data_IF_717561765391
#
_entry.id   IF_717561765391
#
_cell.length_a   1.000
_cell.length_b   1.000
_cell.length_c   1.000
_cell.angle_alpha   90.00
_cell.angle_beta   90.00
_cell.angle_gamma   90.00
#
_symmetry.space_group_name_H-M   'P 1'
#
loop_
_entity.id
_entity.type
_entity.pdbx_description
1 polymer ?
#
# COMPACT_ATOMS: atom_id res chain seq x y z
N UNK A 1 20.09 -0.81 2.27
CA UNK A 1 19.48 -2.42 2.20
C UNK A 1 18.08 -1.43 3.02
N UNK A 2 17.80 -0.67 3.76
CA UNK A 2 16.10 -0.67 4.29
C UNK A 2 15.45 0.04 3.17
N UNK A 3 15.78 0.49 2.18
CA UNK A 3 14.75 0.59 0.86
C UNK A 3 14.28 -1.07 0.28
N UNK A 4 15.54 -1.24 0.31
CA UNK A 4 15.31 -2.88 -0.69
C UNK A 4 14.41 -4.02 0.64
N UNK A 5 14.48 -3.50 1.61
CA UNK A 5 13.98 -4.37 2.44
C UNK A 5 12.10 -4.13 2.86
N UNK A 6 11.87 -2.36 2.36
CA UNK A 6 11.02 -2.02 2.38
C UNK A 6 9.99 -2.41 1.27
N UNK A 7 10.87 -2.46 0.29
CA UNK A 7 10.19 -2.99 -1.41
C UNK A 7 9.84 -4.63 -1.26
N UNK A 8 10.51 -5.39 -0.32
CA UNK A 8 10.56 -6.50 -0.42
C UNK A 8 9.08 -7.09 0.63
N UNK A 9 9.41 -6.39 1.51
CA UNK A 9 7.57 -6.17 2.42
C UNK A 9 6.60 -5.62 1.66
N UNK A 10 6.63 -5.07 1.50
CA UNK A 10 5.53 -4.15 0.43
C UNK A 10 4.99 -4.85 -0.82
N UNK A 11 6.15 -6.03 -1.60
CA UNK A 11 5.70 -7.14 -2.29
C UNK A 11 4.82 -8.29 -1.39
N UNK A 12 5.17 -8.53 -0.19
CA UNK A 12 5.05 -9.70 0.41
C UNK A 12 3.62 -9.94 1.18
N UNK A 13 3.43 -8.43 1.59
CA UNK A 13 2.32 -8.23 2.06
C UNK A 13 1.05 -7.65 1.11
N UNK A 14 0.46 -8.86 0.33
CA UNK A 14 -0.63 -8.58 -0.12
C UNK A 14 -1.68 -8.83 0.03
N UNK A 15 -1.75 -6.90 1.20
CA UNK A 15 -3.33 -6.76 1.35
C UNK A 15 -3.46 -5.15 0.71
N UNK A 16 -4.64 -5.14 0.37
CA UNK A 16 -4.84 -3.83 -0.21
C UNK A 16 -4.60 -2.12 1.03
N UNK A 17 -4.09 -1.60 0.52
CA UNK A 17 -3.91 -0.36 1.49
C UNK A 17 -3.39 -0.64 2.77
N UNK A 18 -3.53 -1.75 3.68
CA UNK A 18 -3.02 -2.10 4.78
C UNK A 18 -1.42 -2.39 4.41
N UNK A 19 -1.53 -2.95 3.52
CA UNK A 19 -0.07 -3.07 2.76
C UNK A 19 1.05 -2.30 2.99
N UNK A 20 0.59 -0.88 2.34
CA UNK A 20 0.87 0.49 2.38
C UNK A 20 0.98 1.28 3.64
N UNK A 21 0.03 1.25 4.21
CA UNK A 21 0.23 1.92 5.51
C UNK A 21 1.04 1.21 6.43
N UNK A 22 0.48 0.02 7.16
CA UNK A 22 1.19 -1.00 7.96
C UNK A 22 2.78 -1.09 7.40
N UNK A 23 3.43 -1.17 6.04
CA UNK A 23 4.74 -1.25 6.29
C UNK A 23 5.49 -0.20 6.42
N UNK A 24 4.62 0.89 5.62
CA UNK A 24 5.14 2.35 6.00
C UNK A 24 5.21 2.65 7.42
N UNK A 25 4.53 2.46 8.01
CA UNK A 25 4.38 2.81 10.07
C UNK A 25 5.89 1.92 10.45
N UNK A 26 5.98 0.57 10.24
CA UNK A 26 7.11 -0.81 10.81
C UNK A 26 8.32 0.57 10.07
N UNK A 27 8.50 0.59 8.63
CA UNK A 27 9.93 0.85 8.23
C UNK A 27 10.10 2.63 8.46
N UNK A 28 9.54 3.52 8.64
CA UNK A 28 9.04 4.64 9.00
C UNK A 28 10.80 5.09 9.95
N UNK A 29 10.94 4.58 11.42
CA UNK A 29 11.99 4.50 12.12
C UNK A 29 13.20 3.64 11.44
N UNK A 30 12.92 2.87 10.71
CA UNK A 30 14.40 2.33 9.84
C UNK A 30 15.14 3.27 9.23
N UNK A 31 13.88 4.07 8.52
CA UNK A 31 14.22 4.25 6.94
C UNK A 31 14.80 6.26 7.26
N UNK A 32 14.14 6.46 8.46
CA UNK A 32 15.00 7.85 9.36
C UNK A 32 15.66 7.85 9.99
N UNK A 33 16.20 6.57 10.48
CA UNK A 33 17.79 5.97 10.69
C UNK A 33 18.67 6.52 9.70
N UNK A 34 18.79 5.83 8.48
CA UNK A 34 19.55 6.07 7.85
C UNK A 34 19.08 7.18 6.44
N UNK A 35 18.05 7.88 6.92
CA UNK A 35 18.18 9.58 6.56
C UNK A 35 17.70 9.43 4.70
N UNK A 36 16.63 8.47 4.51
CA UNK A 36 15.86 8.35 3.79
C UNK A 36 14.32 9.15 3.80
N UNK A 37 14.15 9.85 2.56
CA UNK A 37 12.97 10.79 2.52
C UNK A 37 11.46 10.16 2.81
N UNK A 38 10.37 10.69 3.21
CA UNK A 38 9.10 10.26 3.49
C UNK A 38 8.74 9.81 1.80
N UNK A 39 9.35 11.22 1.12
CA UNK A 39 8.42 11.07 -0.36
C UNK A 39 9.23 9.73 -0.95
N UNK A 40 10.51 9.57 -0.97
CA UNK A 40 11.12 8.30 -1.53
C UNK A 40 10.18 6.98 -0.92
N UNK A 41 10.21 7.02 0.49
CA UNK A 41 9.98 5.34 1.62
C UNK A 41 8.17 5.66 0.86
N UNK A 42 7.52 6.62 0.65
CA UNK A 42 6.25 6.50 0.30
C UNK A 42 6.15 6.05 -1.20
N UNK A 43 6.73 6.57 -2.16
CA UNK A 43 7.13 5.77 -3.59
C UNK A 43 7.66 4.65 -3.88
N UNK A 44 8.52 4.21 -3.09
CA UNK A 44 8.47 2.68 -3.19
C UNK A 44 7.49 1.66 -2.64
N UNK A 45 6.88 2.40 -1.19
CA UNK A 45 5.79 1.67 -0.86
C UNK A 45 4.65 1.74 -2.08
N UNK A 46 4.04 2.70 -2.70
CA UNK A 46 2.73 2.54 -3.45
C UNK A 46 3.39 2.21 -4.82
N UNK A 47 4.61 2.30 -5.25
CA UNK A 47 5.11 1.77 -6.57
C UNK A 47 5.25 0.03 -6.30
N UNK A 48 4.88 -0.16 -5.36
CA UNK A 48 4.99 -1.46 -5.57
C UNK A 48 3.69 -2.59 -4.14
N UNK A 49 3.05 -2.18 -3.50
CA UNK A 49 2.19 -2.75 -2.83
C UNK A 49 1.04 -2.94 -3.75
N UNK A 50 0.79 -1.93 -4.07
CA UNK A 50 -0.71 -1.95 -5.13
C UNK A 50 -0.67 -2.52 -6.60
N UNK A 51 0.68 -2.63 -7.33
CA UNK A 51 0.62 -3.29 -8.76
C UNK A 51 0.40 -4.70 -8.11
N UNK A 52 1.07 -4.80 -7.07
CA UNK A 52 1.78 -6.55 -6.69
C UNK A 52 0.06 -7.52 -6.43
N UNK A 53 -1.10 -6.44 -5.94
CA UNK A 53 -2.32 -6.79 -5.83
C UNK A 53 -2.37 -7.15 -6.95
N UNK A 54 -2.28 -6.50 -7.65
CA UNK A 54 -3.18 -6.49 -9.60
C UNK A 54 -2.42 -7.72 -10.05
N UNK A 55 -1.69 -7.98 -9.73
CA UNK A 55 -0.44 -9.08 -10.35
C UNK A 55 -0.40 -10.49 -9.61
N UNK A 56 -1.42 -10.71 -8.68
CA UNK A 56 -1.25 -12.12 -7.97
C UNK A 56 -2.55 -11.95 -8.16
N UNK A 57 -2.96 -13.67 -8.54
CA UNK A 57 -4.34 -14.36 -8.69
C UNK A 57 -5.17 -14.51 -7.88
N UNK A 58 -4.95 -14.17 -6.60
CA UNK A 58 -5.51 -15.02 -5.40
C UNK A 58 -5.83 -13.48 -4.35
N UNK A 59 -6.54 -12.51 -4.98
CA UNK A 59 -6.73 -11.51 -4.64
C UNK A 59 -8.34 -11.01 -4.89
N UNK A 60 -9.19 -9.70 -4.28
CA UNK A 60 -10.15 -9.40 -4.73
C UNK A 60 -10.40 -8.92 -6.24
N UNK A 61 -9.71 -8.43 -6.84
CA UNK A 61 -9.70 -8.26 -8.19
C UNK A 61 -9.72 -9.09 -9.37
N UNK A 62 -9.65 -10.81 -9.24
CA UNK A 62 -10.54 -11.57 -9.86
C UNK A 62 -11.67 -12.16 -9.71
N UNK A 63 -12.37 -11.38 -8.45
CA UNK A 63 -13.75 -11.64 -7.96
C UNK A 63 -14.41 -10.52 -9.01
N UNK A 64 -14.01 -9.21 -8.53
CA UNK A 64 -14.46 -8.09 -9.05
C UNK A 64 -14.31 -7.93 -10.55
N UNK A 65 -13.37 -8.32 -11.06
CA UNK A 65 -13.05 -7.80 -11.99
C UNK A 65 -13.00 -9.20 -13.04
N UNK A 66 -13.46 -10.54 -12.69
CA UNK A 66 -13.68 -11.71 -13.53
C UNK A 66 -15.86 -11.66 -13.00
N UNK A 67 -15.81 -11.17 -12.37
CA UNK A 67 -17.30 -11.21 -12.03
C UNK A 67 -17.85 -9.83 -13.30
N UNK A 68 -17.29 -8.80 -13.49
CA UNK A 68 -17.78 -7.94 -14.19
C UNK A 68 -17.65 -8.61 -16.02
N UNK A 69 -16.74 -9.15 -16.16
CA UNK A 69 -16.23 -9.95 -17.49
C UNK A 69 -17.36 -11.15 -17.69
N UNK A 70 -17.43 -12.00 -16.60
CA UNK A 70 -18.72 -13.30 -17.22
C UNK A 70 -20.00 -12.06 -17.16
N UNK A 71 -20.32 -11.09 -16.36
CA UNK A 71 -21.59 -10.14 -16.47
C UNK A 71 -21.77 -9.82 -17.86
N UNK A 72 -20.66 -8.99 -18.77
CA UNK A 72 -20.29 -8.20 -19.93
C UNK A 72 -21.00 -9.49 -21.20
N UNK A 73 -20.09 -10.43 -20.64
CA UNK A 73 -19.61 -11.65 -21.65
C UNK A 73 -19.67 -13.01 -20.69
N UNK A 74 -20.85 -13.55 -20.65
CA UNK A 74 -21.52 -14.50 -20.26
C UNK A 74 -20.83 -16.23 -20.59
N UNK A 75 -20.45 -15.96 -21.73
CA UNK A 75 -19.89 -17.18 -22.44
C UNK A 75 -18.45 -17.55 -22.30
N UNK A 76 -18.29 -16.51 -21.12
CA UNK A 76 -16.49 -16.32 -21.11
C UNK A 76 -16.11 -16.82 -19.60
N UNK A 77 -15.59 -17.65 -19.00
CA UNK A 77 -15.35 -17.50 -17.52
C UNK A 77 -14.46 -16.35 -17.27
N UNK A 78 -14.69 -15.16 -16.90
CA UNK A 78 -14.42 -14.13 -16.50
C UNK A 78 -13.01 -13.87 -15.44
N UNK A 79 -13.13 -14.86 -15.05
CA UNK A 79 -11.68 -15.21 -13.49
C UNK A 79 -10.96 -15.84 -14.38
N UNK A 80 -10.65 -16.62 -15.50
CA UNK A 80 -9.80 -17.23 -16.24
C UNK A 80 -9.43 -16.23 -17.23
N UNK A 81 -10.29 -15.30 -18.23
CA UNK A 81 -9.64 -14.03 -18.52
C UNK A 81 -8.91 -13.16 -18.15
N UNK A 82 -9.48 -13.10 -16.67
CA UNK A 82 -8.74 -11.95 -16.06
C UNK A 82 -7.14 -13.02 -15.27
N UNK A 83 -6.75 -13.74 -15.04
CA UNK A 83 -5.65 -14.11 -14.90
C UNK A 83 -4.83 -14.31 -16.38
N UNK A 84 -5.56 -14.50 -17.47
CA UNK A 84 -4.67 -14.62 -18.68
C UNK A 84 -4.29 -13.50 -19.08
N UNK A 85 -5.16 -12.11 -18.48
CA UNK A 85 -4.32 -10.42 -18.78
C UNK A 85 -3.33 -10.06 -18.08
N UNK A 86 -3.05 -11.16 -16.54
CA UNK A 86 -1.66 -10.56 -15.98
C UNK A 86 -0.76 -9.96 -16.62
N UNK A 87 -0.27 -11.16 -17.69
CA UNK A 87 1.60 -10.80 -18.02
C UNK A 87 1.06 -9.70 -18.88
N UNK A 88 0.10 -9.33 -19.36
CA UNK A 88 -0.40 -7.95 -20.28
C UNK A 88 -0.60 -6.74 -19.24
N UNK A 89 -0.54 -6.97 -18.04
CA UNK A 89 -0.41 -5.84 -16.99
C UNK A 89 0.70 -5.07 -17.04
N UNK A 90 1.17 -4.30 -18.01
CA UNK A 90 3.00 -3.42 -18.37
C UNK A 90 2.86 -2.67 -17.04
N UNK A 91 1.72 -1.97 -17.00
CA UNK A 91 2.11 -0.35 -16.23
C UNK A 91 2.41 -1.50 -14.58
N UNK A 92 1.51 -2.68 -14.31
CA UNK A 92 2.01 -2.79 -12.51
C UNK A 92 3.45 -3.48 -12.86
N UNK A 93 3.84 -4.28 -13.48
CA UNK A 93 4.84 -4.79 -13.92
C UNK A 93 5.97 -3.97 -14.10
N UNK A 94 6.05 -2.81 -14.74
CA UNK A 94 6.97 -1.63 -14.92
C UNK A 94 7.24 -1.18 -13.41
N UNK A 95 5.93 -1.06 -13.02
CA UNK A 95 5.88 0.00 -11.26
C UNK A 95 6.61 -1.00 -10.24
N UNK A 96 5.97 -2.20 -10.45
CA UNK A 96 7.02 -2.93 -9.57
C UNK A 96 9.09 -3.36 -9.68
N UNK A 97 9.06 -2.85 -10.96
CA UNK A 97 10.31 -3.37 -11.55
C UNK A 97 11.01 -1.94 -10.84
N UNK A 98 10.58 -0.84 -11.36
CA UNK A 98 10.73 0.86 -11.31
C UNK A 98 11.65 1.21 -9.65
N UNK A 99 10.35 0.76 -8.46
CA UNK A 99 10.60 0.06 -7.80
C UNK A 99 11.17 -0.06 -6.91
N UNK A 100 11.91 -1.73 -7.34
CA UNK A 100 12.65 -2.10 -7.14
C UNK A 100 14.23 -1.56 -7.59
N UNK A 101 14.29 -0.96 -8.83
CA UNK A 101 15.38 -0.19 -9.26
C UNK A 101 15.60 0.96 -8.33
N UNK A 102 14.74 1.53 -8.14
CA UNK A 102 14.85 2.63 -6.99
C UNK A 102 15.26 2.72 -5.55
N UNK A 103 14.75 1.33 -5.39
CA UNK A 103 14.92 0.43 -4.52
C UNK A 103 16.65 0.65 -3.75
N UNK A 104 16.64 -0.43 -5.05
CA UNK A 104 18.08 -0.45 -5.43
C UNK A 104 19.14 0.26 -5.55
N UNK A 105 18.78 1.68 -5.48
CA UNK A 105 19.71 2.92 -6.05
C UNK A 105 20.07 2.64 -7.30
N UNK A 106 19.62 1.88 -8.28
CA UNK A 106 20.00 1.77 -9.56
C UNK A 106 19.58 3.14 -10.49
N UNK A 107 18.65 3.70 -10.24
CA UNK A 107 17.80 4.87 -11.00
C UNK A 107 18.18 5.73 -10.15
N UNK A 108 18.72 7.15 -10.98
CA UNK A 108 19.29 8.33 -10.47
C UNK A 108 17.57 8.73 -10.03
N UNK A 109 17.74 9.57 -8.37
CA UNK A 109 16.64 10.32 -8.26
C UNK A 109 16.20 11.52 -8.99
N UNK A 110 15.11 11.72 -9.84
CA UNK A 110 14.71 12.89 -10.72
C UNK A 110 14.23 14.21 -10.04
N UNK A 111 13.86 14.91 -10.58
CA UNK A 111 13.24 16.55 -10.13
C UNK A 111 12.70 16.83 -8.27
N UNK A 112 11.78 16.88 -7.78
CA UNK A 112 11.60 16.62 -6.74
C UNK A 112 12.00 16.02 -5.81
N UNK A 113 11.87 14.37 -6.20
CA UNK A 113 12.55 13.31 -5.46
C UNK A 113 14.01 13.42 -5.13
N UNK A 114 14.83 14.17 -5.94
CA UNK A 114 16.13 14.08 -6.13
C UNK A 114 16.36 15.62 -4.67
N UNK A 115 15.33 16.56 -5.08
CA UNK A 115 15.95 17.47 -4.06
C UNK A 115 15.45 16.97 -2.57
N UNK A 116 14.53 16.23 -2.18
CA UNK A 116 14.05 15.19 -1.06
C UNK A 116 15.23 14.92 -0.36
N UNK A 117 15.37 14.03 -1.10
CA UNK A 117 16.64 12.78 -0.73
C UNK A 117 18.06 13.34 -0.52
N UNK A 118 18.29 14.83 -1.22
CA UNK A 118 19.33 15.12 -0.88
C UNK A 118 18.86 16.31 0.48
N UNK A 119 18.04 16.61 0.57
CA UNK A 119 17.59 17.38 2.40
C UNK A 119 17.40 16.47 2.91
N UNK A 120 17.24 15.08 2.84
CA UNK A 120 16.92 14.14 4.10
C UNK A 120 18.46 13.83 4.39
N UNK A 121 19.20 13.40 3.37
CA UNK A 121 20.47 13.24 3.62
C UNK A 121 21.46 14.31 4.02
N UNK A 122 21.38 15.36 3.90
CA UNK A 122 22.48 16.55 4.07
C UNK A 122 21.82 17.55 5.71
N UNK A 123 21.06 17.77 5.73
CA UNK A 123 20.18 18.16 6.71
C UNK A 123 19.25 17.69 7.89
N UNK A 124 19.15 16.24 7.48
CA UNK A 124 18.22 15.24 7.98
C UNK A 124 16.82 15.85 7.88
N UNK A 125 16.40 16.84 7.28
CA UNK A 125 15.28 17.03 6.59
C UNK A 125 14.20 15.85 5.94
N UNK A 126 13.82 14.80 6.81
CA UNK A 126 13.22 13.60 6.06
C UNK A 126 11.84 14.14 5.77
N UNK A 127 10.65 15.50 6.09
CA UNK A 127 9.63 15.66 5.89
C UNK A 127 9.70 16.96 5.38
N UNK A 128 8.93 17.15 4.26
CA UNK A 128 9.25 18.86 3.16
C UNK A 128 8.17 19.83 4.50
N UNK A 129 8.82 21.19 4.25
CA UNK A 129 8.66 22.11 5.12
C UNK A 129 7.50 22.39 4.69
N UNK A 130 6.62 22.70 5.73
CA UNK A 130 5.34 23.42 5.32
C UNK A 130 3.96 21.81 5.23
N UNK A 131 4.62 20.53 5.32
CA UNK A 131 3.31 19.52 5.52
C UNK A 131 3.81 18.77 6.93
N UNK A 132 2.35 18.85 7.38
CA UNK A 132 1.60 17.98 8.05
C UNK A 132 1.38 16.37 7.89
N UNK A 133 2.54 15.52 7.68
CA UNK A 133 2.13 14.39 8.05
C UNK A 133 1.37 13.80 8.99
N UNK A 134 0.74 12.50 8.65
CA UNK A 134 -0.06 12.00 10.13
C UNK A 134 0.44 11.48 10.76
N UNK A 135 1.12 12.04 12.40
CA UNK A 135 2.41 11.44 13.07
C UNK A 135 1.82 10.74 14.01
N UNK A 136 2.83 9.75 14.05
CA UNK A 136 2.23 8.29 15.55
C UNK A 136 1.69 9.42 16.69
N UNK A 137 2.55 10.33 17.13
CA UNK A 137 1.96 11.12 18.05
C UNK A 137 0.21 11.18 18.32
N UNK A 138 -0.24 11.78 16.75
CA UNK A 138 -1.90 11.78 17.03
C UNK A 138 -2.38 10.79 16.76
N UNK A 139 -2.08 9.97 16.34
CA UNK A 139 -2.80 8.27 16.36
C UNK A 139 -2.02 8.08 17.97
N UNK A 140 -1.33 8.06 18.65
CA UNK A 140 -0.98 7.75 19.91
C UNK A 140 -2.23 8.55 21.06
N UNK A 141 -2.04 9.62 20.93
CA UNK A 141 -3.09 10.64 21.45
C UNK A 141 -4.11 10.53 21.50
N UNK A 142 -4.60 9.83 19.99
CA UNK A 142 -6.32 9.45 19.97
C UNK A 142 -6.50 8.36 20.59
N UNK A 143 -5.26 7.18 20.69
CA UNK A 143 -5.22 5.79 21.18
C UNK A 143 -5.61 5.79 22.74
N UNK A 144 -5.11 6.64 23.10
CA UNK A 144 -4.76 7.29 24.39
C UNK A 144 -5.75 7.95 25.00
N UNK A 145 -6.40 8.49 24.30
CA UNK A 145 -8.04 9.32 24.58
C UNK A 145 -9.21 8.86 24.80
N UNK A 146 -9.16 7.39 23.97
CA UNK A 146 -9.96 5.92 23.72
C UNK A 146 -10.17 5.17 24.63
N UNK A 147 -10.24 4.94 25.70
CA UNK A 147 -10.16 3.75 26.54
C UNK A 147 -10.55 2.46 25.55
N UNK A 148 -9.51 1.60 25.48
CA UNK A 148 -9.97 0.03 24.67
C UNK A 148 -11.36 -0.60 25.34
N UNK A 149 -12.34 -0.07 24.60
CA UNK A 149 -13.94 -0.89 24.57
C UNK A 149 -14.29 -1.89 23.67
N UNK A 150 -14.06 -3.17 24.20
CA UNK A 150 -14.27 -4.37 23.40
C UNK A 150 -15.97 -3.96 22.68
N UNK A 151 -16.79 -3.50 23.41
CA UNK A 151 -18.00 -3.13 23.11
C UNK A 151 -17.89 -2.21 21.53
N UNK A 152 -17.25 -1.16 21.93
CA UNK A 152 -17.00 -0.47 20.62
C UNK A 152 -16.45 -0.95 19.31
N UNK A 153 -15.80 -2.25 19.25
CA UNK A 153 -15.49 -2.93 18.60
C UNK A 153 -16.90 -3.91 18.10
N UNK A 154 -17.36 -4.79 18.48
CA UNK A 154 -18.20 -5.79 18.75
C UNK A 154 -19.50 -5.03 18.12
N UNK A 155 -20.25 -4.37 18.68
CA UNK A 155 -21.06 -3.41 18.52
C UNK A 155 -21.54 -3.28 16.77
N UNK A 156 -20.56 -2.55 16.35
CA UNK A 156 -20.72 -2.26 14.73
C UNK A 156 -20.53 -3.24 13.99
N UNK A 157 -19.73 -4.61 14.18
CA UNK A 157 -20.05 -6.14 13.78
C UNK A 157 -21.23 -6.59 13.88
N UNK A 158 -22.11 -6.60 15.04
CA UNK A 158 -22.81 -7.37 15.41
C UNK A 158 -24.17 -6.45 14.67
N UNK A 159 -24.21 -5.30 14.77
CA UNK A 159 -25.10 -4.71 13.71
C UNK A 159 -25.06 -4.71 11.98
N UNK A 160 -23.66 -4.67 11.63
CA UNK A 160 -23.25 -4.81 10.16
C UNK A 160 -23.68 -6.32 9.83
N UNK A 161 -23.74 -7.25 10.57
CA UNK A 161 -24.10 -9.09 10.15
C UNK A 161 -25.94 -8.71 10.29
N UNK A 162 -26.20 -8.09 11.46
CA UNK A 162 -27.80 -8.26 11.85
C UNK A 162 -28.34 -7.77 10.36
N UNK A 163 -28.01 -6.49 9.67
CA UNK A 163 -28.18 -5.33 8.88
C UNK A 163 -28.13 -6.81 7.31
N UNK A 164 -27.17 -7.37 7.62
CA UNK A 164 -26.50 -8.36 5.79
C UNK A 164 -27.90 -9.09 6.10
N UNK A 165 -28.16 -10.08 7.53
CA UNK A 165 -29.20 -10.69 7.29
C UNK A 165 -30.88 -10.27 6.84
N UNK A 166 -30.96 -8.67 7.87
CA UNK A 166 -32.27 -8.49 7.37
C UNK A 166 -32.35 -7.96 5.94
N UNK A 167 -31.36 -7.58 5.47
CA UNK A 167 -32.06 -7.30 4.08
C UNK A 167 -31.97 -8.15 2.44
N UNK A 168 -31.48 -9.16 3.20
CA UNK A 168 -31.55 -10.70 2.94
C UNK A 168 -33.22 -11.48 2.61
N UNK A 169 -33.80 -11.25 3.55
CA UNK A 169 -35.08 -11.87 3.80
C UNK A 169 -36.22 -10.56 3.86
#
# INVERSE_FOLDING_TARGET
KAKLITWLLSGIVINQGFGTIGVGAIMRPITDKQKVSREKLGYILSSTAEPVVALVPITIYILVFGGLISSVLPELDGQQVFVESIPYNFFCILSVLVGLLTAAELLPDFGFMKKREKAAKENGELIRPGSSPMETKELDDMESAVKPDFLSFVLPLVVFFIAIIVIRI
#
